data_IF_384207100677
#
_entry.id   IF_384207100677
#
_cell.length_a   1.000
_cell.length_b   1.000
_cell.length_c   1.000
_cell.angle_alpha   90.00
_cell.angle_beta   90.00
_cell.angle_gamma   90.00
#
_symmetry.space_group_name_H-M   'P 1'
#
loop_
_entity.id
_entity.type
_entity.pdbx_description
1 polymer ?
#
# COMPACT_ATOMS: atom_id res chain seq x y z
N UNK A 1 17.52 -58.80 2.52
CA UNK A 1 17.16 -57.88 3.14
C UNK A 1 16.52 -56.84 4.10
N UNK A 2 16.84 -56.92 5.84
CA UNK A 2 15.64 -56.34 6.30
C UNK A 2 15.92 -55.22 6.02
N UNK A 3 14.72 -54.27 5.96
CA UNK A 3 14.37 -53.05 6.02
C UNK A 3 14.18 -52.48 6.93
N UNK A 4 15.49 -51.94 7.54
CA UNK A 4 15.36 -51.11 8.54
C UNK A 4 14.71 -49.90 9.00
N UNK A 5 13.39 -49.80 9.67
CA UNK A 5 12.20 -48.93 9.17
C UNK A 5 13.16 -47.84 10.59
N UNK A 6 13.49 -46.88 9.60
CA UNK A 6 13.99 -45.62 10.84
C UNK A 6 12.61 -45.38 11.11
N UNK A 7 12.90 -45.12 12.85
CA UNK A 7 11.89 -44.22 13.55
C UNK A 7 12.27 -42.56 13.29
N UNK A 8 11.19 -42.23 12.65
CA UNK A 8 11.33 -40.77 12.86
C UNK A 8 10.71 -40.24 13.81
N UNK A 9 11.17 -39.17 14.52
CA UNK A 9 11.09 -38.86 15.64
C UNK A 9 10.26 -37.41 15.50
N UNK A 10 9.01 -37.59 15.91
CA UNK A 10 7.88 -36.88 15.66
C UNK A 10 8.23 -35.01 15.72
N UNK A 11 8.75 -34.75 17.06
CA UNK A 11 9.39 -33.64 17.48
C UNK A 11 9.90 -32.65 16.64
N UNK A 12 11.09 -33.38 15.96
CA UNK A 12 11.65 -32.77 14.83
C UNK A 12 11.49 -32.36 13.53
N UNK A 13 10.23 -33.41 12.73
CA UNK A 13 9.43 -33.11 11.84
C UNK A 13 8.25 -31.93 11.85
N UNK A 14 7.91 -32.26 13.17
CA UNK A 14 6.93 -31.04 13.86
C UNK A 14 7.50 -29.46 13.59
N UNK A 15 9.04 -29.37 14.17
CA UNK A 15 9.56 -28.13 14.64
C UNK A 15 9.84 -27.87 13.21
N UNK A 16 10.36 -28.76 12.28
CA UNK A 16 10.93 -28.48 10.61
C UNK A 16 9.65 -28.02 10.27
N UNK A 17 8.17 -28.21 10.66
CA UNK A 17 6.69 -27.74 9.64
C UNK A 17 6.90 -26.26 9.95
N UNK A 18 6.33 -26.19 11.33
CA UNK A 18 5.63 -25.07 12.36
C UNK A 18 6.62 -23.50 12.28
N UNK A 19 8.33 -23.80 12.80
CA UNK A 19 8.89 -23.45 12.44
C UNK A 19 9.09 -22.22 11.75
N UNK A 20 9.39 -22.69 10.50
CA UNK A 20 9.69 -21.82 9.40
C UNK A 20 8.36 -20.82 9.23
N UNK A 21 7.55 -21.69 8.78
CA UNK A 21 6.05 -21.06 8.72
C UNK A 21 5.19 -20.04 9.90
N UNK A 22 5.73 -20.28 10.71
CA UNK A 22 5.36 -19.37 12.07
C UNK A 22 6.30 -18.03 11.97
N UNK A 23 7.42 -18.37 11.58
CA UNK A 23 8.78 -16.98 11.46
C UNK A 23 7.86 -16.51 10.19
N UNK A 24 7.80 -17.08 8.72
CA UNK A 24 7.14 -16.27 7.94
C UNK A 24 6.16 -15.32 7.84
N UNK A 25 5.03 -16.00 9.17
CA UNK A 25 3.92 -15.18 9.19
C UNK A 25 4.01 -13.93 10.12
N UNK A 26 5.15 -14.18 11.23
CA UNK A 26 5.81 -13.26 12.31
C UNK A 26 6.37 -12.31 11.19
N UNK A 27 7.30 -12.45 10.11
CA UNK A 27 8.35 -11.51 9.59
C UNK A 27 6.93 -10.85 8.57
N UNK A 28 6.25 -11.33 7.97
CA UNK A 28 5.36 -10.74 7.14
C UNK A 28 4.24 -9.87 7.45
N UNK A 29 3.72 -10.44 9.14
CA UNK A 29 2.93 -9.41 9.72
C UNK A 29 3.20 -8.16 10.43
N UNK A 30 4.36 -8.02 10.69
CA UNK A 30 5.22 -7.10 11.16
C UNK A 30 5.83 -5.97 10.18
N UNK A 31 5.92 -6.65 9.05
CA UNK A 31 6.17 -6.13 7.61
C UNK A 31 5.57 -5.05 7.01
N UNK A 32 3.91 -5.79 6.96
CA UNK A 32 3.00 -5.83 6.44
C UNK A 32 1.86 -4.98 7.12
N UNK A 33 1.94 -4.11 8.75
CA UNK A 33 0.68 -3.49 9.56
C UNK A 33 1.27 -2.67 10.39
N UNK A 34 0.36 -2.16 10.88
CA UNK A 34 0.49 -0.61 11.74
C UNK A 34 2.28 -0.51 12.40
N UNK A 35 2.55 -2.39 12.61
CA UNK A 35 3.91 -1.92 13.56
C UNK A 35 5.22 -1.61 12.65
N UNK A 36 5.10 -1.69 10.81
CA UNK A 36 5.38 -1.36 10.45
C UNK A 36 5.75 0.36 10.32
N UNK A 37 4.74 0.77 10.40
CA UNK A 37 4.17 2.47 9.90
C UNK A 37 4.90 2.66 11.64
N UNK A 38 4.25 2.48 12.41
CA UNK A 38 4.92 2.90 13.49
C UNK A 38 6.29 3.13 14.31
N UNK A 39 7.14 1.98 14.43
CA UNK A 39 8.38 1.36 14.17
C UNK A 39 9.20 0.82 13.00
N UNK A 40 9.19 1.60 11.84
CA UNK A 40 10.10 0.53 10.85
C UNK A 40 11.76 0.16 11.33
N UNK A 41 12.35 1.20 11.93
CA UNK A 41 13.78 0.38 12.42
C UNK A 41 13.40 -0.78 13.61
N UNK A 42 12.57 -0.86 14.17
CA UNK A 42 12.08 -1.98 14.92
C UNK A 42 11.96 -3.46 14.22
N UNK A 43 10.97 -2.71 13.07
CA UNK A 43 10.70 -4.11 12.26
C UNK A 43 11.58 -4.58 11.22
N UNK A 44 12.52 -3.83 11.02
CA UNK A 44 13.62 -3.83 10.47
C UNK A 44 14.88 -4.83 10.85
N UNK A 45 15.22 -4.35 11.84
CA UNK A 45 16.27 -5.44 13.36
C UNK A 45 15.63 -6.04 13.35
N UNK A 46 14.27 -6.52 13.64
CA UNK A 46 13.61 -7.70 13.79
C UNK A 46 14.27 -9.10 12.58
N UNK A 47 13.70 -8.12 11.66
CA UNK A 47 13.75 -9.34 9.79
C UNK A 47 15.33 -9.44 10.19
N UNK A 48 16.21 -8.50 10.19
CA UNK A 48 17.93 -8.62 9.66
C UNK A 48 18.24 -9.81 11.10
N UNK A 49 17.96 -9.77 12.56
CA UNK A 49 18.16 -10.79 13.87
C UNK A 49 17.68 -11.90 13.05
N UNK A 50 16.32 -12.05 12.82
CA UNK A 50 16.04 -13.64 12.61
C UNK A 50 16.63 -14.11 10.94
N UNK A 51 16.76 -13.10 10.07
CA UNK A 51 18.32 -13.75 9.04
C UNK A 51 19.45 -14.18 9.84
N UNK A 52 19.80 -13.23 10.66
CA UNK A 52 21.08 -13.64 11.27
C UNK A 52 20.69 -14.78 11.51
N UNK A 53 19.95 -15.44 12.46
CA UNK A 53 19.91 -16.32 13.07
C UNK A 53 19.64 -17.39 11.92
N UNK A 54 18.91 -17.51 11.45
CA UNK A 54 18.67 -18.51 10.41
C UNK A 54 19.95 -18.97 9.69
N UNK A 55 21.07 -17.75 8.84
CA UNK A 55 22.58 -17.82 8.31
C UNK A 55 23.45 -18.40 9.46
N UNK A 56 23.17 -18.49 10.73
CA UNK A 56 23.80 -18.68 11.71
C UNK A 56 24.01 -20.57 11.73
N UNK A 57 22.18 -20.94 12.35
CA UNK A 57 21.61 -22.47 12.04
C UNK A 57 22.47 -23.30 10.94
N UNK A 58 22.29 -22.71 9.44
CA UNK A 58 22.73 -23.29 8.50
C UNK A 58 24.31 -23.10 8.20
N UNK A 59 24.82 -21.75 9.14
CA UNK A 59 26.44 -22.15 9.16
C UNK A 59 27.19 -23.64 10.18
N UNK A 60 26.52 -23.45 10.87
CA UNK A 60 27.54 -24.59 12.10
C UNK A 60 26.68 -25.41 11.68
N UNK A 61 25.27 -25.87 11.00
CA UNK A 61 25.09 -27.10 10.49
C UNK A 61 26.25 -27.90 9.15
N UNK A 62 26.83 -26.79 8.47
CA UNK A 62 28.00 -26.79 7.79
C UNK A 62 29.13 -27.33 8.33
N UNK A 63 29.50 -26.51 9.27
CA UNK A 63 31.18 -26.48 10.15
C UNK A 63 30.76 -27.46 10.99
N UNK A 64 30.02 -28.12 11.50
CA UNK A 64 29.90 -29.55 12.04
C UNK A 64 30.09 -30.95 11.17
N UNK A 65 31.45 -31.38 11.13
CA UNK A 65 32.47 -32.17 10.68
C UNK A 65 32.49 -33.32 11.29
N UNK A 66 31.63 -33.64 12.42
CA UNK A 66 31.72 -34.82 13.59
C UNK A 66 30.20 -35.26 14.17
N UNK A 67 29.03 -34.56 13.18
CA UNK A 67 28.40 -35.00 13.09
C UNK A 67 27.65 -35.79 12.16
N UNK A 68 26.83 -37.06 11.99
CA UNK A 68 26.41 -37.84 10.96
C UNK A 68 26.27 -37.46 9.96
N UNK A 69 25.66 -37.86 8.68
CA UNK A 69 25.13 -36.73 7.78
C UNK A 69 23.89 -37.34 7.74
N UNK A 70 23.09 -38.18 9.00
CA UNK A 70 21.63 -37.89 8.92
C UNK A 70 21.34 -36.93 10.66
N UNK A 71 22.46 -36.55 11.36
CA UNK A 71 22.13 -36.07 12.14
C UNK A 71 22.53 -34.49 11.79
N UNK A 72 22.54 -34.22 10.67
CA UNK A 72 23.16 -32.91 10.08
C UNK A 72 21.42 -32.55 8.77
N UNK A 73 20.74 -33.57 8.81
CA UNK A 73 20.08 -32.98 7.77
C UNK A 73 19.07 -31.54 8.53
N UNK A 74 18.14 -32.23 9.50
CA UNK A 74 17.35 -31.76 9.94
C UNK A 74 18.16 -30.11 10.15
N UNK A 75 19.00 -29.72 10.86
CA UNK A 75 19.17 -28.54 11.49
C UNK A 75 20.03 -27.85 10.24
N UNK A 76 20.09 -28.22 9.02
CA UNK A 76 20.75 -27.29 7.67
C UNK A 76 19.23 -27.30 6.72
N UNK A 77 18.60 -28.20 7.04
CA UNK A 77 16.89 -27.79 6.39
C UNK A 77 16.53 -26.58 7.27
N UNK A 78 16.01 -26.82 8.47
CA UNK A 78 15.82 -25.58 9.25
C UNK A 78 16.54 -24.20 9.00
N UNK A 79 18.04 -24.29 9.04
CA UNK A 79 18.15 -22.79 8.56
C UNK A 79 18.19 -22.55 7.40
N UNK A 80 17.88 -23.46 6.29
CA UNK A 80 17.19 -22.72 4.66
C UNK A 80 16.24 -22.09 4.70
N UNK A 81 15.24 -23.45 5.52
CA UNK A 81 13.89 -22.75 5.51
C UNK A 81 13.34 -21.63 5.97
N UNK A 82 14.19 -21.11 7.39
CA UNK A 82 13.97 -19.89 7.86
C UNK A 82 14.72 -18.87 7.19
N UNK A 83 15.86 -18.88 6.55
CA UNK A 83 16.00 -17.85 5.93
C UNK A 83 15.60 -17.49 4.55
N UNK A 84 14.67 -18.69 4.18
CA UNK A 84 13.81 -18.69 2.63
C UNK A 84 12.67 -17.70 2.80
N UNK A 85 11.85 -18.37 4.23
CA UNK A 85 10.59 -17.91 4.79
C UNK A 85 11.02 -16.23 5.49
N UNK A 86 12.35 -15.72 6.12
CA UNK A 86 12.59 -13.91 6.55
C UNK A 86 12.40 -13.45 5.35
N UNK A 87 13.05 -13.70 4.22
CA UNK A 87 13.24 -12.91 3.20
C UNK A 87 11.87 -12.82 2.45
N UNK A 88 10.69 -14.18 1.78
CA UNK A 88 9.86 -14.38 1.45
C UNK A 88 8.46 -13.12 2.22
N UNK A 89 8.94 -13.88 3.61
CA UNK A 89 7.57 -12.72 3.97
C UNK A 89 8.14 -11.52 4.42
N UNK A 90 9.46 -10.94 4.56
CA UNK A 90 9.99 -9.80 4.48
C UNK A 90 9.28 -9.07 2.67
N UNK A 91 9.74 -9.96 1.90
CA UNK A 91 9.59 -9.07 0.24
C UNK A 91 7.57 -9.23 0.25
N UNK A 92 7.36 -9.92 0.56
CA UNK A 92 5.55 -9.75 0.20
C UNK A 92 4.83 -9.17 1.50
N UNK A 93 5.63 -8.79 2.64
CA UNK A 93 4.91 -8.29 3.53
C UNK A 93 5.53 -6.58 3.27
N UNK A 94 6.59 -6.42 3.08
CA UNK A 94 6.94 -4.81 2.40
C UNK A 94 6.09 -4.55 1.02
N UNK A 95 5.56 -5.18 -0.35
CA UNK A 95 4.80 -4.94 -1.24
C UNK A 95 3.30 -4.83 -0.63
N UNK A 96 2.99 -5.75 0.50
CA UNK A 96 1.54 -5.31 0.86
C UNK A 96 1.67 -4.16 1.88
N UNK A 97 2.41 -3.71 2.03
CA UNK A 97 2.50 -2.59 3.36
C UNK A 97 2.50 -1.77 2.49
N UNK A 98 3.24 -1.20 1.33
CA UNK A 98 3.93 -0.34 0.51
C UNK A 98 2.06 0.03 -0.61
N UNK A 99 1.41 -1.00 -1.19
CA UNK A 99 0.11 -0.84 -1.81
C UNK A 99 -1.23 -1.05 -1.28
N UNK A 100 -1.29 -1.53 -0.14
CA UNK A 100 -2.25 -1.58 0.63
C UNK A 100 -2.58 -0.70 1.74
N UNK A 101 -1.60 -1.18 2.49
CA UNK A 101 -1.87 -0.68 4.31
C UNK A 101 -1.17 0.77 4.63
N UNK A 102 -0.19 1.40 3.73
CA UNK A 102 0.07 2.63 3.74
C UNK A 102 -0.52 3.68 3.65
N UNK A 103 -0.67 3.89 2.53
CA UNK A 103 -2.31 4.82 2.02
C UNK A 103 -3.36 4.70 2.63
N UNK A 104 -3.95 3.63 3.05
CA UNK A 104 -4.37 3.69 5.07
C UNK A 104 -4.57 4.14 5.70
N UNK A 105 -3.18 3.65 5.85
CA UNK A 105 -2.95 4.42 7.31
C UNK A 105 -2.94 6.14 7.20
N UNK A 106 -1.40 6.21 6.22
CA UNK A 106 -1.30 7.96 6.12
C UNK A 106 -2.84 8.74 6.01
N UNK A 107 -3.85 8.46 5.43
CA UNK A 107 -4.62 8.91 5.15
C UNK A 107 -5.28 9.44 6.36
N UNK A 108 -5.44 8.26 7.08
CA UNK A 108 -6.09 8.65 8.25
C UNK A 108 -5.17 8.96 9.39
N UNK A 109 -4.36 9.18 9.61
CA UNK A 109 -3.10 10.18 10.71
C UNK A 109 -3.30 11.43 9.75
N UNK A 110 -3.78 12.04 9.02
CA UNK A 110 -4.05 13.68 8.05
C UNK A 110 -5.87 14.24 9.20
N UNK A 111 -5.66 15.54 8.68
CA UNK A 111 -6.93 16.01 9.48
C UNK A 111 -7.88 15.36 8.46
N UNK A 112 -9.39 15.23 8.81
CA UNK A 112 -10.64 15.55 8.44
C UNK A 112 -11.20 16.60 8.21
N UNK A 113 -11.96 17.22 6.88
CA UNK A 113 -12.53 18.54 7.09
C UNK A 113 -13.64 17.97 6.23
N UNK A 114 -15.06 18.92 7.13
CA UNK A 114 -16.12 18.65 6.59
C UNK A 114 -16.68 20.10 6.12
N UNK A 115 -17.74 19.95 5.26
CA UNK A 115 -18.52 21.00 4.23
C UNK A 115 -17.29 21.68 3.71
N UNK A 116 -16.39 22.00 3.20
CA UNK A 116 -15.39 22.54 2.72
C UNK A 116 -16.03 22.75 1.08
N UNK A 117 -16.39 24.53 0.97
CA UNK A 117 -16.59 25.34 -0.03
C UNK A 117 -15.29 24.62 -0.83
N UNK A 118 -15.27 24.58 -1.88
CA UNK A 118 -13.68 24.24 -3.24
C UNK A 118 -13.69 25.19 -3.73
N UNK A 119 -15.14 26.43 -3.85
CA UNK A 119 -14.31 27.88 -4.58
C UNK A 119 -14.35 28.79 -3.77
N UNK A 120 -15.06 28.88 -2.18
CA UNK A 120 -15.22 30.14 -1.88
C UNK A 120 -14.64 29.82 -0.21
N UNK A 121 -14.10 30.91 0.57
CA UNK A 121 -14.05 30.38 1.62
C UNK A 121 -14.53 32.23 2.38
N UNK A 122 -14.60 31.98 3.59
CA UNK A 122 -15.06 33.58 4.24
C UNK A 122 -14.28 33.41 5.76
N UNK A 123 -13.23 34.73 5.40
CA UNK A 123 -12.03 35.42 6.02
C UNK A 123 -13.14 35.48 7.67
N UNK A 124 -12.69 35.51 8.79
CA UNK A 124 -12.78 36.08 9.86
C UNK A 124 -13.53 37.61 9.85
N UNK A 125 -13.03 38.38 8.65
CA UNK A 125 -13.65 39.86 8.64
C UNK A 125 -15.05 39.59 7.92
N UNK A 126 -15.76 38.54 7.45
CA UNK A 126 -16.92 38.47 6.69
C UNK A 126 -16.58 38.32 5.12
N UNK A 127 -15.77 38.64 4.63
CA UNK A 127 -15.26 39.32 3.44
C UNK A 127 -15.40 37.61 2.97
N UNK A 128 -16.00 37.14 1.81
CA UNK A 128 -15.92 36.24 0.62
C UNK A 128 -14.66 36.39 -0.13
N UNK A 129 -13.74 35.44 -0.07
CA UNK A 129 -12.42 35.32 -0.97
C UNK A 129 -12.49 33.97 -1.73
N UNK A 130 -11.59 34.01 -2.76
CA UNK A 130 -11.34 32.47 -3.71
C UNK A 130 -10.86 31.61 -2.40
N UNK A 131 -11.42 30.51 -2.60
CA UNK A 131 -10.61 29.62 -1.59
C UNK A 131 -9.35 29.14 -2.06
N UNK A 132 -8.47 28.95 -0.69
CA UNK A 132 -6.85 28.61 -1.00
C UNK A 132 -6.81 27.21 -0.11
N UNK A 133 -6.10 26.46 -1.26
CA UNK A 133 -5.43 25.26 -1.12
C UNK A 133 -4.34 25.59 0.32
N UNK A 134 -3.86 26.58 0.63
CA UNK A 134 -2.80 26.61 1.24
C UNK A 134 -3.53 26.25 3.42
N UNK A 135 -4.75 26.52 3.72
CA UNK A 135 -5.32 26.19 4.43
C UNK A 135 -5.91 24.38 5.11
N UNK A 136 -5.84 23.83 4.16
CA UNK A 136 -6.01 22.23 3.90
C UNK A 136 -4.81 21.67 3.85
N UNK A 137 -3.42 22.19 3.59
CA UNK A 137 -2.04 21.47 3.32
C UNK A 137 -2.19 19.79 3.88
N UNK A 138 -3.07 19.48 5.49
CA UNK A 138 -2.99 18.39 6.65
C UNK A 138 -3.72 18.06 5.98
N UNK A 139 -4.89 18.26 5.46
CA UNK A 139 -5.75 17.57 4.84
C UNK A 139 -5.72 15.77 4.67
N UNK A 140 -5.96 14.97 4.67
CA UNK A 140 -6.21 13.56 4.35
C UNK A 140 -7.50 13.17 3.56
N UNK A 141 -8.80 13.77 3.95
CA UNK A 141 -10.25 13.65 3.72
C UNK A 141 -10.75 15.19 3.89
N UNK A 142 -11.73 15.26 2.39
CA UNK A 142 -12.15 16.66 2.84
C UNK A 142 -13.84 15.70 2.04
N UNK A 143 -14.51 16.55 3.17
CA UNK A 143 -15.93 16.17 2.39
C UNK A 143 -16.45 17.76 2.07
N UNK A 144 -16.33 17.64 0.89
CA UNK A 144 -17.18 19.05 -0.06
C UNK A 144 -18.35 19.58 0.25
N UNK A 145 -19.07 20.98 -0.08
CA UNK A 145 -20.16 21.26 0.19
C UNK A 145 -21.40 20.18 -1.10
N UNK A 146 -22.54 20.09 -0.39
CA UNK A 146 -23.64 19.83 -1.15
C UNK A 146 -23.65 19.69 -2.79
N UNK A 147 -23.42 20.61 -3.25
CA UNK A 147 -23.59 21.56 -4.49
C UNK A 147 -21.96 21.25 -5.36
N UNK A 148 -20.73 20.78 -4.75
CA UNK A 148 -19.69 20.51 -4.81
C UNK A 148 -19.42 19.63 -6.29
N UNK A 149 -18.74 19.96 -7.47
CA UNK A 149 -19.23 19.27 -8.29
C UNK A 149 -17.58 19.18 -9.43
N UNK A 150 -16.99 18.04 -9.58
CA UNK A 150 -16.00 17.88 -10.21
C UNK A 150 -16.47 18.87 -12.23
N UNK A 151 -15.84 19.77 -12.49
CA UNK A 151 -15.80 20.67 -13.65
C UNK A 151 -14.98 19.83 -14.81
N UNK A 152 -15.70 18.74 -15.62
CA UNK A 152 -14.86 18.27 -16.47
C UNK A 152 -14.63 18.96 -18.16
N UNK A 153 -15.59 20.23 -18.16
CA UNK A 153 -15.00 20.86 -19.29
C UNK A 153 -13.85 21.82 -18.87
N UNK A 154 -13.20 21.32 -17.79
CA UNK A 154 -11.85 22.18 -17.52
C UNK A 154 -10.60 21.19 -17.37
N UNK A 155 -11.10 20.30 -17.34
CA UNK A 155 -9.98 19.30 -16.89
C UNK A 155 -8.66 19.08 -18.53
N UNK A 156 -7.31 18.57 -18.00
CA UNK A 156 -6.99 18.44 -18.50
C UNK A 156 -5.73 17.10 -18.52
N UNK A 157 -5.18 16.92 -19.17
CA UNK A 157 -3.93 15.55 -18.83
C UNK A 157 -2.75 15.89 -19.49
N UNK A 158 -1.57 15.31 -18.81
CA UNK A 158 -0.44 15.71 -19.03
C UNK A 158 0.36 13.94 -19.18
N UNK A 159 0.54 13.66 -20.36
CA UNK A 159 1.00 12.23 -20.19
C UNK A 159 2.61 12.61 -20.40
N UNK A 160 3.10 11.52 -19.68
CA UNK A 160 4.40 10.92 -19.24
C UNK A 160 4.45 9.64 -18.84
N UNK A 161 4.85 8.25 -19.73
CA UNK A 161 4.47 6.86 -19.63
C UNK A 161 3.44 6.74 -19.44
N UNK A 162 2.56 7.12 -18.28
CA UNK A 162 0.82 6.94 -17.58
C UNK A 162 0.59 8.40 -18.29
N UNK A 163 -0.76 8.51 -18.47
CA UNK A 163 -1.81 9.64 -18.84
C UNK A 163 -1.72 9.95 -17.54
N UNK A 164 -1.89 11.27 -16.84
CA UNK A 164 -1.63 12.17 -15.51
C UNK A 164 -2.86 12.97 -15.77
N UNK A 165 -4.81 12.76 -15.42
CA UNK A 165 -5.72 13.09 -15.76
C UNK A 165 -5.80 14.50 -14.12
N UNK A 166 -6.46 15.63 -14.48
CA UNK A 166 -6.98 16.46 -13.29
C UNK A 166 -8.32 17.29 -13.57
N UNK A 167 -8.61 17.63 -12.88
CA UNK A 167 -9.99 17.97 -13.32
C UNK A 167 -10.48 19.03 -11.89
N UNK A 168 -11.01 20.41 -12.26
CA UNK A 168 -10.87 21.29 -11.14
C UNK A 168 -12.12 20.56 -10.31
N UNK A 169 -12.23 20.54 -8.83
CA UNK A 169 -13.33 20.65 -8.12
C UNK A 169 -14.28 21.94 -7.80
N UNK A 170 -15.54 22.48 -8.08
CA UNK A 170 -16.03 23.53 -8.00
C UNK A 170 -17.21 23.59 -7.71
N UNK A 171 -17.74 25.20 -6.78
CA UNK A 171 -19.03 24.84 -6.63
C UNK A 171 -19.84 25.49 -7.66
N UNK A 172 -20.96 25.16 -8.17
CA UNK A 172 -21.70 25.61 -9.30
C UNK A 172 -21.69 26.89 -9.43
N UNK A 173 -22.14 28.25 -8.24
CA UNK A 173 -21.84 29.22 -8.11
C UNK A 173 -20.83 30.01 -8.29
N UNK A 174 -19.30 29.40 -8.67
CA UNK A 174 -18.38 29.74 -9.51
C UNK A 174 -18.24 30.24 -10.59
N UNK A 175 -19.02 31.38 -10.82
CA UNK A 175 -19.18 32.00 -12.29
C UNK A 175 -17.80 32.58 -12.74
N UNK A 176 -17.21 32.99 -11.47
CA UNK A 176 -16.42 34.46 -11.66
C UNK A 176 -14.80 34.09 -11.25
N UNK A 177 -14.19 35.22 -10.40
CA UNK A 177 -12.98 35.07 -9.83
C UNK A 177 -13.16 33.91 -8.71
N UNK A 178 -12.84 32.96 -8.54
CA UNK A 178 -13.32 31.45 -7.52
C UNK A 178 -11.93 30.63 -7.27
N UNK A 179 -11.84 30.11 -6.71
CA UNK A 179 -10.45 29.55 -6.05
C UNK A 179 -10.39 28.08 -6.75
N UNK A 180 -9.36 27.95 -7.70
CA UNK A 180 -9.19 26.29 -8.27
C UNK A 180 -8.00 25.49 -7.45
N UNK A 181 -8.15 25.73 -6.25
CA UNK A 181 -6.84 24.63 -5.61
C UNK A 181 -7.30 23.63 -5.66
N UNK A 182 -8.52 23.01 -5.79
CA UNK A 182 -8.81 21.69 -5.60
C UNK A 182 -8.98 21.03 -6.49
N UNK A 183 -8.56 19.72 -6.85
CA UNK A 183 -8.12 19.16 -7.91
C UNK A 183 -8.52 17.51 -7.70
N UNK A 184 -9.71 16.90 -8.84
CA UNK A 184 -9.96 15.48 -8.70
C UNK A 184 -8.90 15.05 -10.07
N UNK A 185 -8.24 13.78 -9.12
CA UNK A 185 -6.92 13.43 -10.45
C UNK A 185 -7.56 11.74 -10.30
N UNK A 186 -6.46 10.93 -11.57
CA UNK A 186 -5.78 9.88 -11.33
C UNK A 186 -5.14 9.62 -12.94
N UNK A 187 -4.79 8.45 -12.99
CA UNK A 187 -4.02 7.82 -14.51
C UNK A 187 -4.81 7.08 -15.08
N UNK A 188 -4.92 7.05 -16.25
CA UNK A 188 -5.24 6.35 -17.36
C UNK A 188 -6.73 6.13 -17.49
N UNK A 189 -7.09 7.44 -17.53
CA UNK A 189 -8.91 7.63 -17.43
C UNK A 189 -9.45 9.01 -17.68
N UNK A 190 -8.56 9.50 -18.64
CA UNK A 190 -8.99 10.60 -19.93
C UNK A 190 -8.83 10.50 -20.69
N UNK A 191 -9.07 11.61 -22.03
CA UNK A 191 -9.12 11.85 -23.35
C UNK A 191 -6.93 11.92 -23.18
N UNK A 192 -6.14 12.20 -24.19
CA UNK A 192 -4.82 13.56 -24.33
C UNK A 192 -5.86 14.28 -24.19
N UNK A 193 -6.65 14.97 -25.11
CA UNK A 193 -8.17 15.90 -25.67
C UNK A 193 -8.32 16.45 -24.40
N UNK A 194 -8.48 17.76 -24.41
CA UNK A 194 -9.30 18.51 -23.06
C UNK A 194 -10.63 18.14 -23.07
N UNK A 195 -11.07 18.15 -21.69
CA UNK A 195 -12.51 17.92 -21.64
C UNK A 195 -13.40 16.68 -21.20
N UNK A 196 -12.51 15.68 -21.48
CA UNK A 196 -12.59 14.03 -20.98
C UNK A 196 -12.15 13.74 -19.52
N UNK A 197 -12.33 13.60 -18.19
CA UNK A 197 -12.21 13.34 -17.31
C UNK A 197 -13.36 12.21 -16.89
N UNK A 198 -12.74 10.70 -16.13
CA UNK A 198 -13.83 9.60 -16.25
C UNK A 198 -12.82 8.68 -14.96
N UNK A 199 -12.05 9.96 -13.70
CA UNK A 199 -11.55 9.15 -12.74
C UNK A 199 -12.61 9.30 -11.96
N UNK A 200 -12.71 8.03 -10.85
CA UNK A 200 -12.85 8.14 -9.36
C UNK A 200 -14.73 7.38 -9.53
N UNK A 201 -15.47 8.56 -9.24
CA UNK A 201 -16.64 8.36 -9.20
C UNK A 201 -17.01 9.95 -9.72
N UNK A 202 -16.70 10.16 -10.60
CA UNK A 202 -17.22 11.83 -11.12
C UNK A 202 -18.31 12.13 -11.70
N UNK A 203 -19.16 10.34 -12.59
CA UNK A 203 -20.74 10.80 -12.65
C UNK A 203 -21.29 10.52 -11.71
N UNK A 204 -20.97 9.85 -10.06
CA UNK A 204 -21.99 9.79 -8.90
C UNK A 204 -22.13 11.24 -8.85
N UNK A 205 -23.79 11.38 -8.29
CA UNK A 205 -23.81 12.60 -8.02
C UNK A 205 -23.72 12.76 -6.27
N UNK A 206 -23.80 11.17 -5.72
CA UNK A 206 -23.01 11.07 -4.38
C UNK A 206 -22.28 11.53 -3.97
N UNK A 207 -21.05 11.50 -5.00
CA UNK A 207 -19.48 11.83 -4.70
C UNK A 207 -19.65 13.01 -4.31
N UNK A 208 -19.14 13.53 -3.57
CA UNK A 208 -18.67 14.62 -2.97
C UNK A 208 -17.63 14.60 -1.90
N UNK A 209 -17.20 13.84 -1.52
CA UNK A 209 -15.35 13.34 -0.72
C UNK A 209 -14.31 13.62 -1.72
N UNK A 210 -13.31 14.10 -1.00
CA UNK A 210 -11.72 13.99 -1.42
C UNK A 210 -10.75 12.93 -0.75
N UNK A 211 -10.27 11.61 -1.28
CA UNK A 211 -9.45 11.23 -0.03
C UNK A 211 -8.02 11.53 -1.15
N UNK A 212 -7.21 12.03 -0.18
CA UNK A 212 -5.94 13.12 -0.74
C UNK A 212 -4.95 12.01 -1.35
N UNK A 213 -4.59 12.09 -2.35
CA UNK A 213 -3.13 12.03 -2.93
C UNK A 213 -2.06 11.58 -2.79
N UNK A 214 -1.52 11.33 -2.05
CA UNK A 214 0.11 10.78 -1.45
C UNK A 214 0.86 10.30 -1.95
N UNK A 215 0.23 10.22 -2.91
CA UNK A 215 1.82 9.08 -4.17
C UNK A 215 3.07 10.44 -4.33
N UNK A 216 4.22 9.86 -4.59
CA UNK A 216 5.33 10.57 -5.21
C UNK A 216 4.77 11.44 -6.44
N UNK A 217 3.76 11.21 -7.41
CA UNK A 217 3.23 11.39 -9.04
C UNK A 217 3.10 12.98 -8.05
N UNK A 218 3.17 13.47 -7.30
CA UNK A 218 2.80 14.96 -7.01
C UNK A 218 2.75 15.80 -8.26
N UNK A 219 4.58 15.95 -8.29
CA UNK A 219 4.86 16.87 -9.19
C UNK A 219 4.36 16.22 -10.84
N UNK A 220 4.11 15.07 -11.14
CA UNK A 220 3.42 14.99 -12.78
C UNK A 220 2.03 15.97 -12.59
N UNK A 221 1.06 15.40 -11.54
CA UNK A 221 -0.41 16.14 -11.43
C UNK A 221 0.05 17.58 -11.57
N UNK A 222 1.00 18.01 -10.77
CA UNK A 222 1.15 19.70 -10.94
C UNK A 222 1.24 20.21 -12.38
N UNK A 223 2.13 19.66 -13.59
CA UNK A 223 2.20 19.55 -14.40
C UNK A 223 1.02 19.81 -15.09
N UNK A 224 0.06 18.55 -15.18
CA UNK A 224 -0.95 18.93 -15.63
C UNK A 224 -1.87 19.48 -15.56
N UNK A 225 -1.98 20.10 -13.59
CA UNK A 225 -2.55 21.88 -13.23
C UNK A 225 -1.97 23.02 -14.32
N UNK A 226 -0.71 23.21 -14.43
CA UNK A 226 -0.06 23.88 -14.69
C UNK A 226 -0.54 24.18 -16.81
N UNK A 227 -0.82 23.14 -16.89
CA UNK A 227 -1.82 22.87 -18.62
C UNK A 227 -2.80 23.36 -18.23
N UNK A 228 -3.85 22.89 -17.59
CA UNK A 228 -5.29 23.37 -17.14
C UNK A 228 -4.80 24.72 -17.18
N UNK A 229 -3.88 25.42 -16.22
CA UNK A 229 -4.42 26.74 -16.04
C UNK A 229 -3.85 27.90 -17.08
N UNK A 230 -2.90 27.01 -17.81
CA UNK A 230 -2.56 27.40 -19.76
C UNK A 230 -3.62 27.67 -20.23
N UNK A 231 -4.50 26.25 -20.26
CA UNK A 231 -5.71 26.06 -21.41
C UNK A 231 -6.75 27.09 -20.87
N UNK A 232 -7.37 26.76 -19.90
CA UNK A 232 -8.22 27.43 -19.30
C UNK A 232 -8.39 28.77 -18.80
N UNK A 233 -7.30 29.80 -18.28
CA UNK A 233 -6.83 30.42 -17.79
C UNK A 233 -7.62 30.94 -16.28
N UNK A 234 -7.37 29.36 -15.78
CA UNK A 234 -7.05 28.98 -14.41
C UNK A 234 -6.60 29.65 -13.60
N UNK A 235 -6.69 29.99 -12.52
CA UNK A 235 -4.86 30.08 -11.67
C UNK A 235 -5.72 29.81 -10.09
N UNK A 236 -4.22 28.42 -10.00
CA UNK A 236 -4.03 27.49 -8.47
C UNK A 236 -2.87 28.07 -7.72
N UNK A 237 -2.67 28.46 -7.33
CA UNK A 237 -1.59 29.13 -6.16
C UNK A 237 -1.25 27.69 -5.21
N UNK A 238 -1.93 27.07 -4.68
CA UNK A 238 -1.33 26.24 -4.09
C UNK A 238 -2.26 24.56 -4.09
N UNK A 239 -2.40 23.72 -5.71
CA UNK A 239 -2.84 22.63 -5.74
C UNK A 239 -2.59 22.02 -4.97
N UNK A 240 -4.19 21.26 -4.59
CA UNK A 240 -4.70 20.02 -3.83
C UNK A 240 -5.22 18.95 -4.53
N UNK A 241 -4.41 17.64 -4.02
CA UNK A 241 -5.02 16.88 -5.38
C UNK A 241 -6.29 15.37 -4.54
N UNK A 242 -6.76 14.92 -5.02
CA UNK A 242 -7.69 14.15 -4.35
C UNK A 242 -8.35 13.37 -5.64
N UNK A 243 -8.37 11.76 -4.82
CA UNK A 243 -9.72 11.03 -5.64
C UNK A 243 -11.03 11.38 -5.48
N UNK A 244 -11.66 11.30 -6.17
CA UNK A 244 -12.84 11.63 -6.04
C UNK A 244 -14.03 10.60 -5.66
N UNK A 245 -14.61 10.32 -4.28
CA UNK A 245 -15.22 9.09 -4.02
C UNK A 245 -16.68 9.94 -3.02
N UNK A 246 -17.53 8.95 -3.01
CA UNK A 246 -19.23 9.04 -2.37
C UNK A 246 -18.59 8.71 -0.81
N UNK A 247 -17.76 7.57 -0.18
CA UNK A 247 -17.38 7.39 0.74
C UNK A 247 -16.09 7.00 1.25
N UNK A 248 -15.37 7.86 1.42
CA UNK A 248 -13.78 7.77 2.04
C UNK A 248 -13.68 6.70 2.98
N UNK A 249 -14.50 6.41 3.96
CA UNK A 249 -14.10 5.27 5.12
C UNK A 249 -14.35 4.03 4.40
N UNK A 250 -15.17 3.69 3.32
CA UNK A 250 -15.70 2.79 2.63
C UNK A 250 -14.16 2.56 2.02
N UNK A 251 -13.74 3.01 1.15
CA UNK A 251 -12.14 3.11 0.22
C UNK A 251 -11.37 2.48 0.82
N UNK A 252 -10.85 3.22 2.57
CA UNK A 252 -10.05 3.27 3.00
C UNK A 252 -9.79 1.89 3.59
N UNK A 253 -11.64 1.55 4.36
CA UNK A 253 -11.41 0.60 4.63
C UNK A 253 -11.42 -0.78 3.37
N UNK A 254 -11.69 -0.70 2.30
CA UNK A 254 -11.26 -1.84 1.42
C UNK A 254 -10.06 -1.97 1.05
N UNK A 255 -9.21 -0.94 0.56
CA UNK A 255 -7.77 -1.09 1.04
C UNK A 255 -7.48 -1.78 1.98
N UNK A 256 -7.91 -1.81 3.01
CA UNK A 256 -7.01 -2.41 4.59
C UNK A 256 -7.66 -4.22 4.16
N UNK A 257 -8.63 -4.24 4.38
CA UNK A 257 -9.38 -5.66 3.41
C UNK A 257 -9.05 -6.47 2.59
N UNK A 258 -8.18 -5.65 1.66
CA UNK A 258 -7.43 -6.38 0.37
C UNK A 258 -6.16 -6.72 1.02
N UNK A 259 -5.41 -6.25 1.96
CA UNK A 259 -4.07 -6.42 2.34
C UNK A 259 -4.26 -7.26 3.37
N UNK A 260 -5.14 -7.32 4.45
CA UNK A 260 -5.89 -8.80 5.03
C UNK A 260 -5.95 -9.88 4.45
N UNK A 261 -7.06 -10.04 3.19
CA UNK A 261 -7.10 -10.78 2.07
C UNK A 261 -5.43 -11.74 1.62
N UNK A 262 -4.80 -10.79 1.06
CA UNK A 262 -3.62 -11.13 0.68
C UNK A 262 -2.67 -11.83 1.79
N UNK A 263 -2.89 -11.35 3.25
CA UNK A 263 -1.99 -12.17 4.05
C UNK A 263 -2.82 -13.14 3.83
N UNK A 264 -3.81 -13.67 4.11
CA UNK A 264 -4.42 -14.66 4.65
C UNK A 264 -4.16 -15.77 3.66
N UNK A 265 -3.97 -15.46 2.21
CA UNK A 265 -4.08 -15.99 1.06
C UNK A 265 -3.26 -16.51 1.73
N UNK A 266 -1.47 -16.32 1.22
CA UNK A 266 -0.12 -16.16 1.61
C UNK A 266 0.09 -17.05 3.43
N UNK A 267 -0.94 -17.01 4.21
CA UNK A 267 -0.95 -18.17 5.37
C UNK A 267 -1.00 -19.51 4.63
N UNK A 268 -2.19 -19.51 4.37
CA UNK A 268 -2.41 -21.06 3.66
C UNK A 268 -1.62 -21.87 2.57
N UNK A 269 -1.31 -20.47 1.42
CA UNK A 269 0.00 -20.91 0.30
C UNK A 269 1.22 -21.06 1.68
N UNK A 270 1.52 -20.22 1.86
CA UNK A 270 3.23 -20.69 2.23
C UNK A 270 2.90 -22.06 3.19
N UNK A 271 1.78 -22.54 3.98
CA UNK A 271 1.79 -23.62 4.43
C UNK A 271 2.21 -24.92 3.91
N UNK A 272 1.27 -24.95 2.51
CA UNK A 272 0.86 -26.20 1.97
C UNK A 272 2.29 -26.06 1.25
N UNK A 273 3.03 -24.70 0.63
CA UNK A 273 4.19 -25.01 0.12
C UNK A 273 5.01 -25.68 1.13
N UNK A 274 5.53 -25.25 2.10
CA UNK A 274 6.36 -25.37 3.16
C UNK A 274 5.68 -27.36 3.53
N UNK A 275 4.67 -27.89 3.31
CA UNK A 275 4.61 -29.30 3.75
C UNK A 275 5.25 -29.39 2.30
N UNK A 276 4.43 -29.62 1.61
CA UNK A 276 5.54 -29.99 0.27
C UNK A 276 7.13 -29.68 -0.32
N UNK A 277 7.34 -29.06 -0.07
CA UNK A 277 9.04 -29.19 0.10
C UNK A 277 9.43 -29.85 1.21
N UNK A 278 9.34 -30.19 2.31
CA UNK A 278 9.76 -30.89 3.50
C UNK A 278 9.19 -32.07 2.88
N UNK A 279 8.08 -32.26 2.40
CA UNK A 279 8.05 -33.71 2.04
C UNK A 279 9.03 -34.56 0.77
N UNK A 280 9.02 -33.48 -0.18
CA UNK A 280 10.02 -33.51 -1.19
C UNK A 280 11.27 -33.63 -0.69
N UNK A 281 11.97 -32.89 0.31
CA UNK A 281 13.79 -32.87 0.70
C UNK A 281 13.76 -34.30 1.74
N UNK A 282 12.94 -34.62 2.24
CA UNK A 282 12.97 -35.89 3.29
C UNK A 282 12.86 -36.53 2.30
N UNK A 283 11.90 -37.29 1.63
CA UNK A 283 11.97 -38.18 0.39
C UNK A 283 13.95 -38.76 -0.23
N UNK A 284 14.27 -37.09 -0.90
CA UNK A 284 15.63 -37.14 -0.95
C UNK A 284 16.33 -37.86 -0.05
N UNK A 285 16.57 -37.21 0.84
CA UNK A 285 17.28 -37.50 2.43
C UNK A 285 17.19 -39.46 2.72
N UNK A 286 16.31 -39.79 2.38
CA UNK A 286 16.19 -41.44 2.26
C UNK A 286 16.61 -41.84 1.40
N UNK A 287 16.98 -40.99 0.33
CA UNK A 287 17.40 -41.88 -0.94
C UNK A 287 18.83 -42.15 -0.82
N UNK A 288 19.62 -41.04 -0.44
CA UNK A 288 20.91 -41.04 0.42
C UNK A 288 21.27 -41.88 1.57
#
# INVERSE_FOLDING_TARGET
ELKYRRRLNCVPVLLALLVPWGMFLLTFGLVSFYSHYAAPLSTNLFVISAFSVGVNLLATSFQDRSSTAESRFYPSYMGAALVVAVVLGWMLGDLNFWRFMHPAYEVRHLATYESVDPSFERLRSGEVVPARGRRFQDAGTIYFSHEAFVDVNRSASFKMKDLYCVAPIVDPNCAGACGYDFWAVGVNCCSEDTGDFRCGQFDNKRAKCGIRMLTDKRTLFRLAVLQAEGIHGLVSVHPLFFYWVEDPIAETSSWKKAGFRRFMVAMYVSFFVNIVVFAVVLKSARKL
#
